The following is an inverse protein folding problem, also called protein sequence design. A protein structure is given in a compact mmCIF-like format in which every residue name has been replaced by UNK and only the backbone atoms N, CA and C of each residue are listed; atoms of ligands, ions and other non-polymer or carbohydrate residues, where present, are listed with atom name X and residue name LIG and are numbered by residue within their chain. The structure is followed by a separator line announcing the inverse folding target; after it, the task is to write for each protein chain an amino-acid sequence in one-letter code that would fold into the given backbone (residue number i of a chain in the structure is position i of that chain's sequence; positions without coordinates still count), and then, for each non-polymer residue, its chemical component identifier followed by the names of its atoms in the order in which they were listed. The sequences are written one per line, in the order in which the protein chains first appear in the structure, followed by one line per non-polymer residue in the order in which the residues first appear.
data_IF_719361437425
#
_entry.id   IF_719361437425
#
_cell.length_a   1.000
_cell.length_b   1.000
_cell.length_c   1.000
_cell.angle_alpha   90.00
_cell.angle_beta   90.00
_cell.angle_gamma   90.00
#
_symmetry.space_group_name_H-M   'P 1'
#
loop_
_entity.id
_entity.type
_entity.pdbx_description
1 polymer ?
#
# COMPACT_ATOMS: atom_id res chain seq x y z
N UNK A 1 -16.06 -6.75 -69.15
CA UNK A 1 -16.84 -6.32 -68.08
C UNK A 1 -16.26 -7.34 -66.52
N UNK A 2 -16.91 -8.86 -67.14
CA UNK A 2 -16.16 -9.27 -65.97
C UNK A 2 -15.19 -9.62 -64.89
N UNK A 3 -13.80 -9.28 -66.22
CA UNK A 3 -12.65 -9.29 -65.52
C UNK A 3 -12.48 -8.00 -64.41
N UNK A 4 -12.86 -6.72 -64.80
CA UNK A 4 -13.04 -5.78 -63.98
C UNK A 4 -13.96 -5.82 -62.85
N UNK A 5 -14.84 -6.49 -62.83
CA UNK A 5 -15.95 -7.08 -61.87
C UNK A 5 -15.06 -8.00 -60.58
N UNK A 6 -13.90 -8.99 -61.34
CA UNK A 6 -13.32 -9.87 -60.30
C UNK A 6 -12.61 -9.19 -59.87
N UNK A 7 -11.44 -8.18 -60.29
CA UNK A 7 -10.63 -7.15 -59.95
C UNK A 7 -10.84 -6.48 -58.41
N UNK A 8 -12.17 -6.15 -58.48
CA UNK A 8 -13.10 -5.15 -57.62
C UNK A 8 -13.57 -5.86 -56.72
N UNK A 9 -13.73 -7.22 -56.84
CA UNK A 9 -13.81 -7.83 -56.01
C UNK A 9 -13.00 -8.47 -54.88
N UNK A 10 -12.01 -9.14 -55.12
CA UNK A 10 -10.11 -8.59 -54.97
C UNK A 10 -9.76 -7.62 -53.82
N UNK A 11 -10.39 -6.69 -54.45
CA UNK A 11 -9.72 -5.47 -53.76
C UNK A 11 -10.67 -5.20 -52.67
N UNK A 12 -11.92 -5.49 -52.46
CA UNK A 12 -12.54 -5.42 -51.79
C UNK A 12 -12.80 -6.19 -50.36
N UNK A 13 -12.11 -7.67 -50.81
CA UNK A 13 -11.35 -8.31 -50.22
C UNK A 13 -10.40 -8.52 -49.15
N UNK A 14 -9.26 -7.63 -49.87
CA UNK A 14 -7.80 -7.20 -49.39
C UNK A 14 -8.35 -5.97 -48.22
N UNK A 15 -9.22 -5.11 -48.76
CA UNK A 15 -9.05 -4.09 -48.31
C UNK A 15 -10.23 -4.47 -46.51
N UNK A 16 -11.58 -5.61 -46.85
CA UNK A 16 -12.06 -5.63 -45.29
C UNK A 16 -10.76 -6.60 -44.67
N UNK A 17 -10.37 -7.42 -45.45
CA UNK A 17 -9.50 -7.81 -44.41
C UNK A 17 -8.11 -6.75 -43.82
N UNK A 18 -7.57 -6.05 -44.13
CA UNK A 18 -6.78 -4.93 -43.57
C UNK A 18 -7.64 -3.80 -42.29
N UNK A 19 -8.83 -3.67 -42.85
CA UNK A 19 -9.44 -3.21 -41.72
C UNK A 19 -10.04 -4.06 -41.02
N UNK A 20 -10.21 -5.23 -40.98
CA UNK A 20 -10.30 -6.18 -39.89
C UNK A 20 -9.17 -6.16 -39.03
N UNK A 21 -8.15 -6.79 -39.57
CA UNK A 21 -6.73 -6.59 -39.01
C UNK A 21 -6.08 -5.38 -38.03
N UNK A 22 -7.04 -4.42 -38.89
CA UNK A 22 -6.45 -3.00 -38.49
C UNK A 22 -7.40 -3.07 -36.82
N UNK A 23 -8.55 -3.31 -36.75
CA UNK A 23 -9.39 -3.02 -35.92
C UNK A 23 -9.04 -4.09 -34.91
N UNK A 24 -8.81 -5.48 -35.23
CA UNK A 24 -8.23 -6.84 -33.93
C UNK A 24 -7.10 -6.05 -33.53
N UNK A 25 -6.00 -5.12 -34.16
CA UNK A 25 -4.94 -4.46 -33.61
C UNK A 25 -5.16 -3.23 -32.96
N UNK A 26 -6.09 -2.57 -33.51
CA UNK A 26 -6.49 -1.44 -32.85
C UNK A 26 -7.40 -0.94 -31.74
N UNK A 27 -8.72 -2.47 -31.67
CA UNK A 27 -9.23 -2.46 -30.73
C UNK A 27 -8.75 -2.57 -28.90
N UNK A 28 -7.07 -2.55 -28.88
CA UNK A 28 -6.90 -2.98 -27.53
C UNK A 28 -7.71 -1.77 -26.41
N UNK A 29 -8.76 -0.55 -27.04
CA UNK A 29 -8.50 0.23 -25.91
C UNK A 29 -10.08 0.19 -25.80
N UNK A 30 -10.66 -1.35 -26.35
CA UNK A 30 -11.95 -1.33 -26.04
C UNK A 30 -12.60 -2.21 -24.69
N UNK A 31 -11.21 -3.30 -24.82
CA UNK A 31 -11.33 -3.87 -23.48
C UNK A 31 -10.58 -3.57 -22.35
N UNK A 32 -10.45 -1.95 -22.10
CA UNK A 32 -10.11 -0.99 -20.78
C UNK A 32 -11.55 -0.91 -20.38
N UNK A 33 -12.59 -1.53 -20.33
CA UNK A 33 -13.76 -1.13 -19.61
C UNK A 33 -14.23 -2.42 -19.02
N UNK A 34 -14.15 -3.18 -19.95
CA UNK A 34 -14.20 -4.59 -19.03
C UNK A 34 -13.04 -5.36 -18.80
N UNK A 35 -12.07 -5.41 -19.00
CA UNK A 35 -11.17 -5.90 -17.53
C UNK A 35 -10.81 -5.61 -16.51
N UNK A 36 -11.36 -4.07 -16.09
CA UNK A 36 -11.50 -3.19 -14.97
C UNK A 36 -12.50 -3.49 -13.97
N UNK A 37 -13.31 -4.45 -14.01
CA UNK A 37 -14.49 -4.53 -13.35
C UNK A 37 -13.47 -6.30 -12.60
N UNK A 38 -12.57 -6.62 -13.56
CA UNK A 38 -12.13 -8.00 -12.93
C UNK A 38 -11.02 -8.28 -11.75
N UNK A 39 -10.23 -6.67 -11.42
CA UNK A 39 -9.37 -6.75 -11.12
C UNK A 39 -9.50 -6.50 -9.72
N UNK A 40 -10.44 -6.06 -9.27
CA UNK A 40 -10.79 -5.85 -7.51
C UNK A 40 -11.16 -7.34 -6.57
N UNK A 41 -11.95 -7.81 -7.88
CA UNK A 41 -12.46 -9.16 -7.56
C UNK A 41 -11.52 -10.40 -8.00
N UNK A 42 -10.66 -10.49 -8.64
CA UNK A 42 -9.57 -11.25 -8.44
C UNK A 42 -8.83 -11.07 -7.63
N UNK A 43 -8.33 -10.21 -7.17
CA UNK A 43 -7.17 -9.67 -6.10
C UNK A 43 -7.95 -10.19 -4.74
N UNK A 44 -9.44 -10.02 -4.86
CA UNK A 44 -10.29 -10.97 -3.38
C UNK A 44 -10.12 -12.22 -3.34
N UNK A 45 -10.16 -13.15 -4.55
CA UNK A 45 -10.26 -14.69 -5.15
C UNK A 45 -9.20 -14.64 -4.82
N UNK A 46 -8.05 -14.12 -5.03
CA UNK A 46 -6.05 -14.27 -4.60
C UNK A 46 -6.26 -14.04 -3.25
N UNK A 47 -6.52 -13.44 -2.26
CA UNK A 47 -6.77 -13.40 -1.26
C UNK A 47 -7.17 -14.77 -0.42
N UNK A 48 -8.70 -14.89 -0.88
CA UNK A 48 -8.77 -15.97 -0.02
C UNK A 48 -8.33 -17.43 -0.86
N UNK A 49 -7.36 -17.21 -1.16
CA UNK A 49 -6.41 -18.84 -1.66
C UNK A 49 -5.81 -18.82 -0.60
N UNK A 50 -5.20 -17.76 0.08
CA UNK A 50 -4.23 -17.33 0.87
C UNK A 50 -4.32 -18.41 2.14
N UNK A 51 -3.58 -19.03 2.95
CA UNK A 51 -3.17 -19.59 3.94
C UNK A 51 -3.61 -18.79 5.27
N UNK A 52 -2.59 -17.30 5.01
CA UNK A 52 -2.82 -16.50 5.69
C UNK A 52 -2.17 -14.75 5.47
N UNK A 53 -3.02 -13.91 5.87
CA UNK A 53 -2.87 -12.28 5.53
C UNK A 53 -2.40 -11.41 6.35
N UNK A 54 -1.17 -10.90 6.35
CA UNK A 54 -0.65 -10.31 7.18
C UNK A 54 -1.83 -9.08 7.57
N UNK A 55 -1.80 -8.37 8.64
CA UNK A 55 -2.65 -7.47 9.53
C UNK A 55 -1.86 -6.40 9.26
N UNK A 56 -0.84 -6.25 9.05
CA UNK A 56 -0.04 -5.19 8.75
C UNK A 56 1.43 -5.34 7.99
N UNK A 57 1.07 -4.65 6.77
CA UNK A 57 2.54 -4.64 6.02
C UNK A 57 3.04 -3.40 6.11
N UNK A 58 4.42 -3.53 5.80
CA UNK A 58 5.58 -2.48 5.35
C UNK A 58 6.05 -2.54 4.21
N UNK A 59 6.04 -1.25 3.59
CA UNK A 59 6.66 -1.01 2.28
C UNK A 59 7.76 -0.11 2.56
N UNK A 60 8.96 -0.93 2.81
CA UNK A 60 10.29 0.18 2.83
C UNK A 60 10.85 0.49 0.88
N UNK A 61 11.11 1.78 0.91
CA UNK A 61 11.22 1.92 -0.40
C UNK A 61 13.17 2.83 -0.02
N UNK A 62 14.04 2.31 -0.78
CA UNK A 62 15.71 2.11 -0.03
C UNK A 62 16.06 2.56 -1.66
N UNK A 63 15.21 3.19 -2.41
CA UNK A 63 15.51 3.18 -3.99
C UNK A 63 15.67 5.06 -4.07
N UNK A 64 16.87 5.27 -4.90
CA UNK A 64 16.58 6.51 -5.41
C UNK A 64 15.11 7.10 -5.96
N UNK A 65 15.13 6.36 -6.89
CA UNK A 65 13.64 7.07 -7.50
C UNK A 65 12.70 6.03 -7.35
N UNK A 66 11.43 6.22 -7.13
CA UNK A 66 9.85 5.79 -6.53
C UNK A 66 9.11 6.60 -7.46
N UNK A 67 7.66 5.71 -8.23
CA UNK A 67 6.59 5.79 -8.65
C UNK A 67 5.77 6.53 -7.42
N UNK A 68 4.77 7.23 -7.47
CA UNK A 68 3.93 7.28 -6.34
C UNK A 68 2.95 6.35 -6.97
N UNK A 69 2.35 6.83 -8.15
CA UNK A 69 1.55 5.37 -9.20
C UNK A 69 1.53 3.92 -8.75
N UNK A 70 2.74 3.53 -8.71
CA UNK A 70 3.60 2.08 -7.97
C UNK A 70 3.12 2.10 -6.72
N UNK A 71 3.76 2.66 -5.58
CA UNK A 71 2.98 3.17 -4.09
C UNK A 71 1.67 2.94 -4.02
N UNK A 72 0.81 3.83 -4.76
CA UNK A 72 -0.37 3.77 -4.76
C UNK A 72 -0.98 2.73 -4.85
N UNK A 73 -0.94 1.70 -6.13
CA UNK A 73 -1.34 0.45 -6.09
C UNK A 73 -0.83 -0.58 -5.72
N UNK A 74 0.16 -0.87 -4.68
CA UNK A 74 0.65 -1.37 -3.88
C UNK A 74 -0.56 -1.13 -2.60
N UNK A 75 -0.75 0.12 -2.37
CA UNK A 75 -1.48 0.14 -1.20
C UNK A 75 -2.85 -0.06 -1.43
N UNK A 76 -3.79 -0.20 -2.34
CA UNK A 76 -4.71 0.03 -3.05
C UNK A 76 -4.66 -1.69 -3.00
N UNK A 77 -4.29 -2.75 -3.56
CA UNK A 77 -4.23 -3.94 -3.78
C UNK A 77 -3.71 -4.50 -2.05
N UNK A 78 -3.05 -3.83 -1.34
CA UNK A 78 -3.02 -4.46 0.11
C UNK A 78 -4.63 -4.24 0.49
N UNK A 79 -5.05 -3.77 0.66
CA UNK A 79 -6.59 -2.78 1.50
C UNK A 79 -7.71 -3.99 0.94
N UNK A 80 -7.30 -3.98 -1.08
CA UNK A 80 -8.41 -4.88 -1.69
C UNK A 80 -8.27 -6.66 -1.13
N UNK A 81 -7.04 -7.17 -0.89
CA UNK A 81 -6.76 -8.01 -0.25
C UNK A 81 -7.69 -8.19 1.38
N UNK A 82 -7.94 -7.45 1.89
CA UNK A 82 -8.28 -7.33 3.12
C UNK A 82 -7.03 -6.67 4.15
N UNK A 83 -5.93 -6.29 3.87
CA UNK A 83 -5.01 -6.13 4.93
C UNK A 83 -5.33 -4.61 5.84
N UNK A 84 -5.25 -4.53 6.95
CA UNK A 84 -6.25 -3.04 7.29
C UNK A 84 -5.07 -1.94 8.00
N UNK A 85 -3.74 -2.84 7.73
CA UNK A 85 -2.42 -1.85 8.26
C UNK A 85 -0.93 -1.52 7.16
N UNK A 86 -1.11 -0.47 6.18
CA UNK A 86 -0.27 -0.38 5.54
C UNK A 86 0.93 1.13 6.67
N UNK A 87 1.73 0.16 6.38
CA UNK A 87 3.06 1.57 6.41
C UNK A 87 3.89 1.73 5.55
N UNK A 88 4.63 2.99 5.07
CA UNK A 88 5.32 3.49 3.94
C UNK A 88 6.68 3.95 4.56
N UNK A 89 7.68 3.51 4.36
CA UNK A 89 8.73 3.89 5.10
C UNK A 89 9.78 4.69 3.69
N UNK A 90 10.37 5.78 3.86
CA UNK A 90 11.53 6.22 3.42
C UNK A 90 12.32 6.89 4.25
N UNK A 91 13.40 6.70 4.12
CA UNK A 91 14.98 7.45 5.25
C UNK A 91 14.91 8.69 4.57
N UNK A 92 14.40 9.31 3.35
CA UNK A 92 14.35 11.02 3.43
C UNK A 92 13.45 11.37 3.81
N UNK A 93 11.85 10.72 4.01
CA UNK A 93 10.78 11.44 4.42
C UNK A 93 10.09 11.74 3.25
N UNK A 94 10.35 11.98 2.25
CA UNK A 94 10.31 12.08 0.69
C UNK A 94 8.74 12.01 0.72
N UNK A 95 8.13 10.52 0.88
CA UNK A 95 6.70 10.27 0.54
C UNK A 95 6.15 10.65 1.87
N UNK A 96 6.56 11.07 3.11
CA UNK A 96 5.70 11.72 3.98
C UNK A 96 5.54 13.09 3.60
N UNK A 97 6.35 13.97 3.10
CA UNK A 97 6.46 15.33 2.89
C UNK A 97 4.97 15.82 1.72
N UNK A 98 5.48 14.78 0.77
CA UNK A 98 4.27 14.78 -0.95
C UNK A 98 2.87 13.94 -0.51
N UNK A 99 2.68 14.03 1.05
CA UNK A 99 1.74 12.92 1.14
C UNK A 99 -0.21 13.31 -0.07
N UNK A 100 0.38 14.57 -0.28
CA UNK A 100 -0.59 14.99 -0.99
C UNK A 100 -0.89 14.50 -2.47
N UNK A 101 0.31 14.38 -2.97
CA UNK A 101 0.54 13.63 -4.18
C UNK A 101 0.27 12.04 -4.17
N UNK A 102 0.55 11.57 -2.88
CA UNK A 102 0.12 9.79 -3.09
C UNK A 102 -1.02 9.54 -2.81
N UNK A 103 -1.96 11.06 -1.97
CA UNK A 103 -3.36 10.43 -2.17
C UNK A 103 -4.08 10.37 -2.82
N UNK A 104 -3.78 11.57 -4.08
CA UNK A 104 -4.25 12.15 -5.28
C UNK A 104 -3.96 10.69 -6.10
N UNK A 105 -2.81 9.94 -5.87
CA UNK A 105 -2.51 8.53 -6.89
C UNK A 105 -3.26 7.61 -6.25
N UNK A 106 -3.83 7.36 -5.08
CA UNK A 106 -4.42 6.38 -4.24
C UNK A 106 -5.70 6.61 -4.53
N UNK A 107 -6.30 7.57 -4.48
CA UNK A 107 -7.81 7.90 -4.94
C UNK A 107 -7.55 7.53 -6.50
N UNK A 108 -7.20 7.74 -7.63
CA UNK A 108 -7.33 7.24 -8.46
C UNK A 108 -6.75 5.79 -8.98
N UNK A 109 -6.45 4.87 -8.15
CA UNK A 109 -6.26 3.99 -8.14
C UNK A 109 -6.81 3.18 -7.18
N UNK A 110 -8.05 4.04 -6.37
CA UNK A 110 -8.88 2.97 -6.16
C UNK A 110 -10.11 3.31 -7.29
N UNK A 111 -10.17 4.23 -7.97
CA UNK A 111 -11.06 4.70 -9.27
C UNK A 111 -10.93 3.86 -10.17
N UNK A 112 -9.75 3.45 -10.68
CA UNK A 112 -9.05 2.17 -11.46
C UNK A 112 -9.85 0.72 -11.64
N UNK A 113 -9.88 0.41 -9.96
CA UNK A 113 -10.46 -0.62 -9.45
C UNK A 113 -11.59 -0.82 -9.80
N UNK A 114 -12.46 0.07 -9.88
CA UNK A 114 -13.76 -0.06 -10.06
C UNK A 114 -14.52 -0.90 -8.69
N UNK A 115 -14.24 0.03 -7.84
CA UNK A 115 -15.29 -0.21 -6.64
C UNK A 115 -16.72 0.02 -6.39
N UNK A 116 -17.11 -1.33 -6.66
CA UNK A 116 -18.59 -0.98 -6.51
C UNK A 116 -19.34 0.12 -5.50
N UNK A 117 -19.94 1.03 -5.10
CA UNK A 117 -19.94 1.75 -4.57
C UNK A 117 -21.10 1.34 -2.91
N UNK A 118 -20.81 0.19 -2.56
CA UNK A 118 -21.03 -0.94 -1.41
C UNK A 118 -20.12 -1.91 -0.90
N UNK A 119 -18.87 -1.48 -1.58
CA UNK A 119 -17.72 -2.44 -1.14
C UNK A 119 -16.58 -1.19 -0.89
N UNK A 120 -17.04 0.37 -0.53
CA UNK A 120 -16.10 1.28 -0.07
C UNK A 120 -15.62 0.75 0.80
N UNK A 121 -13.67 1.26 0.46
CA UNK A 121 -12.99 0.19 1.57
C UNK A 121 -11.99 1.79 1.68
N UNK A 122 -12.39 2.36 2.99
CA UNK A 122 -11.92 3.77 3.38
C UNK A 122 -10.80 3.67 3.89
N UNK A 123 -9.71 4.48 2.93
CA UNK A 123 -7.84 4.45 3.02
C UNK A 123 -7.30 5.89 3.96
N UNK A 124 -7.32 5.91 4.89
CA UNK A 124 -6.85 7.24 5.67
C UNK A 124 -5.24 6.85 5.05
N UNK A 125 -4.52 7.68 5.19
CA UNK A 125 -3.08 8.19 5.35
C UNK A 125 -2.53 8.97 6.28
N UNK A 126 -1.73 8.66 7.01
CA UNK A 126 -1.41 9.63 8.34
C UNK A 126 0.20 9.80 7.69
N UNK A 127 0.56 10.85 8.10
CA UNK A 127 2.20 11.51 7.97
C UNK A 127 2.20 11.73 9.34
N UNK A 128 1.85 11.51 10.51
CA UNK A 128 1.83 11.79 12.08
C UNK A 128 1.29 10.81 12.35
N UNK A 129 1.33 10.57 14.11
CA UNK A 129 1.07 9.90 14.87
C UNK A 129 -0.37 10.23 14.71
N UNK A 130 -1.33 9.58 14.37
CA UNK A 130 -3.05 10.16 15.19
C UNK A 130 -2.96 10.13 16.32
N UNK A 131 -3.90 11.15 16.72
CA UNK A 131 -4.40 11.69 18.31
C UNK A 131 -5.75 10.62 18.26
N UNK A 132 -6.35 9.57 17.70
CA UNK A 132 -7.23 9.12 17.94
C UNK A 132 -7.40 8.06 16.90
N UNK A 133 -6.70 6.68 16.85
CA UNK A 133 -7.01 5.50 15.89
C UNK A 133 -8.32 4.69 16.03
N UNK A 134 -9.08 4.91 15.09
CA UNK A 134 -10.63 4.00 15.44
C UNK A 134 -9.71 2.65 14.93
N UNK A 135 -9.57 1.46 16.06
CA UNK A 135 -8.98 -0.04 15.99
C UNK A 135 -9.66 -0.65 14.47
N UNK A 136 -9.48 -0.63 13.52
CA UNK A 136 -9.71 -0.37 12.29
C UNK A 136 -10.14 -2.33 12.42
N UNK A 137 -11.29 -3.03 13.15
CA UNK A 137 -11.73 -4.30 13.35
C UNK A 137 -11.41 -5.13 11.72
N UNK A 138 -11.37 -6.13 11.57
CA UNK A 138 -11.65 -7.46 10.61
C UNK A 138 -13.14 -7.66 10.60
N UNK A 139 -13.92 -7.11 9.68
CA UNK A 139 -15.90 -7.17 10.12
C UNK A 139 -16.11 -6.69 8.80
N UNK A 140 -17.53 -7.35 8.62
CA UNK A 140 -18.47 -7.06 7.67
C UNK A 140 -18.93 -5.93 7.22
N UNK A 141 -18.16 -5.01 7.77
CA UNK A 141 -18.84 -3.31 7.43
C UNK A 141 -17.61 -2.99 6.58
N UNK A 142 -17.70 -1.27 6.60
CA UNK A 142 -16.65 -0.15 5.71
C UNK A 142 -15.66 -0.99 5.88
N UNK A 143 -14.96 -1.56 5.22
CA UNK A 143 -13.36 -1.98 5.71
C UNK A 143 -12.55 -0.82 5.40
N UNK A 144 -12.11 -0.50 6.86
CA UNK A 144 -11.20 1.09 7.01
C UNK A 144 -9.95 0.25 6.98
N UNK A 145 -8.78 0.76 5.98
CA UNK A 145 -7.51 0.69 6.61
C UNK A 145 -6.71 2.15 6.95
N UNK A 146 -5.77 1.91 7.44
CA UNK A 146 -5.11 2.59 7.93
C UNK A 146 -3.40 3.07 7.10
N UNK A 147 -3.36 4.12 6.58
CA UNK A 147 -1.94 4.10 5.92
C UNK A 147 -0.75 4.88 6.45
N UNK A 148 0.18 4.37 7.08
CA UNK A 148 1.22 5.21 7.72
C UNK A 148 2.11 5.53 7.16
N UNK A 149 2.60 6.97 6.75
CA UNK A 149 3.83 7.57 6.32
C UNK A 149 5.00 8.03 7.34
N UNK A 150 6.22 6.89 7.15
CA UNK A 150 7.32 6.94 8.01
C UNK A 150 8.67 7.39 7.31
N UNK A 151 9.33 7.97 8.42
CA UNK A 151 10.69 8.27 7.83
C UNK A 151 11.69 7.87 8.79
N UNK A 152 12.80 8.03 8.88
CA UNK A 152 14.33 7.90 9.85
C UNK A 152 13.65 8.21 11.05
N UNK A 153 12.58 9.40 10.80
CA UNK A 153 12.21 10.00 12.43
C UNK A 153 11.34 9.31 13.39
N UNK A 154 10.85 8.30 12.42
CA UNK A 154 9.59 7.58 13.10
C UNK A 154 10.23 6.04 13.68
N UNK A 155 11.33 5.71 13.37
CA UNK A 155 12.47 4.63 13.45
C UNK A 155 13.58 4.92 14.94
N UNK A 156 14.37 4.90 14.50
CA UNK A 156 15.51 4.82 15.79
C UNK A 156 14.64 6.26 16.90
N UNK A 157 15.00 7.03 16.07
CA UNK A 157 14.34 8.68 16.91
C UNK A 157 13.44 8.50 17.57
N UNK A 158 11.76 7.51 17.60
CA UNK A 158 11.22 7.37 18.37
C UNK A 158 11.76 6.26 19.70
N UNK A 159 12.98 5.36 19.65
CA UNK A 159 13.38 4.94 20.36
C UNK A 159 14.24 5.86 21.41
N UNK A 160 14.61 6.57 21.33
CA UNK A 160 15.09 7.67 21.86
C UNK A 160 14.44 8.31 22.30
N UNK A 161 13.27 8.61 22.25
CA UNK A 161 11.83 9.70 22.60
C UNK A 161 11.44 8.89 23.58
N UNK A 162 11.50 7.75 23.71
CA UNK A 162 11.04 6.68 24.72
C UNK A 162 11.73 6.63 25.92
N UNK A 163 13.37 6.23 25.84
CA UNK A 163 14.17 6.39 26.27
C UNK A 163 14.52 7.58 27.12
N UNK A 164 14.53 8.65 26.89
CA UNK A 164 13.91 10.15 27.35
C UNK A 164 13.04 10.51 27.98
N UNK A 165 11.74 9.64 28.09
CA UNK A 165 10.33 9.33 28.74
C UNK A 165 10.37 8.77 30.06
N UNK A 166 11.22 7.77 29.83
CA UNK A 166 11.67 6.45 30.86
C UNK A 166 12.50 7.44 31.64
N UNK A 167 13.61 7.90 31.10
CA UNK A 167 14.56 8.84 32.15
C UNK A 167 13.86 9.32 32.65
N UNK A 168 13.04 10.24 32.57
CA UNK A 168 12.43 11.69 33.16
C UNK A 168 11.56 11.17 33.96
N UNK A 169 10.97 9.95 33.83
CA UNK A 169 10.18 9.08 34.74
C UNK A 169 10.93 8.69 36.17
N UNK A 170 12.07 8.01 35.42
CA UNK A 170 13.27 7.71 36.94
C UNK A 170 13.71 9.06 37.52
N UNK A 171 13.65 10.01 36.69
CA UNK A 171 14.19 10.96 37.40
C UNK A 171 13.07 12.00 38.64
N UNK A 172 11.79 11.83 38.01
CA UNK A 172 10.46 12.41 39.14
C UNK A 172 10.46 11.05 39.63
N UNK A 173 10.76 10.50 39.68
CA UNK A 173 10.82 9.12 40.85
C UNK A 173 9.14 7.96 40.67
N UNK A 174 8.80 8.59 39.35
CA UNK A 174 7.48 7.95 39.15
C UNK A 174 7.85 6.26 38.76
N UNK A 175 8.87 5.80 38.43
CA UNK A 175 9.17 4.39 38.16
C UNK A 175 10.52 4.13 38.72
N UNK A 176 11.10 3.01 39.21
CA UNK A 176 12.67 2.72 39.40
C UNK A 176 13.26 2.26 38.05
N UNK A 177 14.17 2.73 37.97
CA UNK A 177 15.54 1.85 36.81
C UNK A 177 15.29 0.32 36.42
N UNK A 178 15.22 0.02 37.81
CA UNK A 178 14.85 -1.92 37.61
C UNK A 178 13.58 -2.36 37.07
N UNK A 179 12.58 -1.37 36.92
CA UNK A 179 11.37 -1.80 36.72
C UNK A 179 11.09 -1.71 34.88
N UNK A 180 12.09 -1.16 34.50
CA UNK A 180 12.04 -1.08 33.06
C UNK A 180 12.18 -2.27 32.49
N UNK A 181 11.32 -2.52 31.54
CA UNK A 181 11.20 -4.14 30.84
C UNK A 181 10.69 -3.69 29.53
N UNK A 182 10.88 -4.51 28.96
CA UNK A 182 11.07 -4.68 27.49
C UNK A 182 9.07 -4.35 27.06
N UNK A 183 8.47 -5.25 28.03
CA UNK A 183 6.81 -4.57 27.70
C UNK A 183 6.75 -3.72 28.53
N UNK A 184 7.21 -2.79 29.15
CA UNK A 184 7.12 -1.35 29.10
C UNK A 184 7.67 -0.23 28.19
N UNK A 185 8.37 -0.55 27.72
CA UNK A 185 9.41 0.03 25.99
C UNK A 185 8.07 -0.07 25.11
N UNK A 186 7.61 -1.51 24.87
CA UNK A 186 6.75 -1.85 23.79
C UNK A 186 5.72 -1.13 24.16
N UNK A 187 5.02 -1.08 25.34
CA UNK A 187 3.55 -0.26 25.37
C UNK A 187 4.13 0.75 25.13
N UNK A 188 4.85 2.15 25.53
CA UNK A 188 5.26 3.40 25.23
C UNK A 188 5.38 3.36 23.66
N UNK A 189 6.44 2.33 22.79
CA UNK A 189 6.01 2.65 21.63
C UNK A 189 5.28 2.63 20.70
N UNK A 190 4.27 1.26 21.04
CA UNK A 190 3.02 1.25 20.73
C UNK A 190 1.88 2.72 20.84
N UNK A 191 1.92 3.15 21.79
CA UNK A 191 1.17 4.47 22.14
C UNK A 191 1.31 5.44 21.25
N UNK A 192 2.95 5.62 21.05
CA UNK A 192 3.32 6.60 19.99
C UNK A 192 2.30 6.78 18.54
N UNK A 193 2.99 5.09 18.22
CA UNK A 193 2.38 4.82 16.64
C UNK A 193 1.25 4.91 16.59
N UNK A 194 0.23 4.00 17.08
CA UNK A 194 -0.93 3.49 17.38
C UNK A 194 -1.49 2.58 16.55
N UNK A 195 -0.38 1.59 15.63
CA UNK A 195 -0.57 0.74 14.74
C UNK A 195 0.25 -0.48 15.35
N UNK A 196 -0.43 -1.55 15.05
CA UNK A 196 0.18 -3.03 15.45
C UNK A 196 1.82 -3.16 14.59
N UNK A 197 2.72 -4.58 15.06
CA UNK A 197 3.77 -4.90 14.60
C UNK A 197 3.38 -4.87 12.82
N UNK A 198 4.46 -4.95 12.09
CA UNK A 198 4.40 -5.42 10.95
C UNK A 198 4.41 -6.84 10.61
N UNK A 199 3.68 -8.01 9.88
CA UNK A 199 4.25 -8.81 9.85
C UNK A 199 4.87 -9.41 8.72
N UNK A 200 4.78 -8.72 7.60
CA UNK A 200 5.22 -8.62 6.43
C UNK A 200 5.82 -7.29 5.59
N UNK A 201 7.04 -7.63 5.48
CA UNK A 201 8.06 -5.97 4.92
C UNK A 201 8.33 -6.40 3.49
N UNK A 202 8.24 -5.43 2.60
CA UNK A 202 8.16 -5.52 1.04
C UNK A 202 9.56 -4.66 1.26
N UNK A 203 10.62 -4.89 0.78
CA UNK A 203 11.95 -4.30 0.57
C UNK A 203 11.91 -3.78 -0.49
N UNK A 204 11.99 -2.43 -1.27
CA UNK A 204 12.22 -1.99 -2.79
C UNK A 204 14.11 -1.87 -3.23
N UNK A 205 14.43 -1.84 -3.40
CA UNK A 205 16.11 -1.36 -3.92
C UNK A 205 16.95 -2.43 -3.45
N UNK A 206 17.72 -2.01 -3.78
CA UNK A 206 19.05 -2.63 -3.98
C UNK A 206 19.98 -2.90 -3.05
N UNK A 207 19.43 -2.27 -2.06
CA UNK A 207 20.11 -2.04 -0.45
C UNK A 207 19.86 -3.26 0.34
N UNK A 208 20.76 -4.34 1.17
CA UNK A 208 20.04 -4.90 1.87
C UNK A 208 20.01 -4.24 2.62
N UNK A 209 18.87 -3.52 3.36
CA UNK A 209 19.29 -3.08 4.93
C UNK A 209 17.83 -2.35 4.64
N UNK A 210 17.04 -2.69 5.90
CA UNK A 210 15.92 -2.09 6.20
C UNK A 210 16.06 0.07 6.64
N UNK A 211 17.29 0.14 6.60
CA UNK A 211 17.51 1.88 6.76
C UNK A 211 17.04 2.49 7.83
N UNK A 212 16.56 1.22 8.88
CA UNK A 212 15.74 2.23 10.28
C UNK A 212 14.41 2.38 10.29
N UNK A 213 13.91 1.60 9.14
CA UNK A 213 12.76 0.98 9.65
C UNK A 213 11.89 0.32 10.92
N UNK A 214 11.35 0.88 11.47
CA UNK A 214 10.77 0.58 12.96
C UNK A 214 11.64 -0.83 13.60
N UNK A 215 12.91 -0.96 13.88
CA UNK A 215 13.78 -1.44 14.72
C UNK A 215 13.26 -2.03 15.75
N UNK A 216 12.07 -1.69 16.68
CA UNK A 216 11.88 -2.49 17.52
C UNK A 216 10.94 -3.49 17.25
N UNK A 217 9.50 -2.47 16.43
CA UNK A 217 8.49 -3.79 15.79
C UNK A 217 8.95 -4.87 14.84
N UNK A 218 9.98 -4.82 13.74
CA UNK A 218 10.30 -5.65 13.28
C UNK A 218 11.15 -6.92 13.79
N UNK A 219 10.85 -7.16 14.96
CA UNK A 219 11.35 -8.36 15.51
C UNK A 219 10.85 -9.94 15.12
N UNK A 220 9.64 -9.84 14.65
CA UNK A 220 8.69 -10.84 14.33
C UNK A 220 8.64 -10.84 12.75
N UNK A 221 8.97 -9.67 11.93
CA UNK A 221 8.45 -9.58 10.66
C UNK A 221 9.10 -10.28 9.80
N UNK A 222 8.28 -11.12 8.99
CA UNK A 222 8.78 -11.61 7.69
C UNK A 222 9.23 -10.72 6.54
N UNK A 223 10.90 -10.69 6.11
CA UNK A 223 11.57 -9.49 5.04
C UNK A 223 11.94 -10.33 3.67
#
# INVERSE_FOLDING_TARGET
MLRVLILRLVHYLIAIGEYALGFLRYVPQYDFIFAKKHVAAKVEADAKRLRKLPLHVGLVVVEKEFSYKDLANLIVWSVTMGISYVSIYDMNGEIKRNSQQLQRHVEQSKANMIYDKQTSHEIHIYSHSPQHTEICGVGKGVKKASVHLLSAEDGCQSLVQVARMLSRQVAGQQTLAQDISPTTVGALVHDMHQFPDPDLCLKFGPTNSLAGYLPWQTRLTEI
#
